data_IF_717253644074
#
_entry.id   IF_717253644074
#
_cell.length_a   1.000
_cell.length_b   1.000
_cell.length_c   1.000
_cell.angle_alpha   90.00
_cell.angle_beta   90.00
_cell.angle_gamma   90.00
#
_symmetry.space_group_name_H-M   'P 1'
#
loop_
_entity.id
_entity.type
_entity.pdbx_description
1 polymer ?
#
# COMPACT_ATOMS: atom_id res chain seq x y z
N UNK A 1 -3.48 17.41 45.11
CA UNK A 1 -3.24 15.99 44.34
C UNK A 1 -4.12 16.30 43.08
N UNK A 2 -4.66 17.13 41.84
CA UNK A 2 -4.98 16.97 40.71
C UNK A 2 -4.25 17.22 39.44
N UNK A 3 -2.84 18.18 39.77
CA UNK A 3 -1.81 18.81 38.91
C UNK A 3 -1.37 17.80 38.52
N UNK A 4 -0.09 17.16 39.84
CA UNK A 4 0.82 16.16 39.12
C UNK A 4 -0.66 14.54 38.64
N UNK A 5 -1.38 14.22 38.78
CA UNK A 5 -2.13 13.38 37.85
C UNK A 5 -2.39 13.63 36.76
N UNK A 6 -2.90 14.81 36.53
CA UNK A 6 -2.65 15.43 35.45
C UNK A 6 -1.70 15.71 34.32
N UNK A 7 -0.81 16.12 34.87
CA UNK A 7 0.86 15.88 34.31
C UNK A 7 1.12 14.77 33.80
N UNK A 8 0.85 14.01 35.03
CA UNK A 8 1.48 12.32 34.50
C UNK A 8 0.88 11.53 33.55
N UNK A 9 -0.56 11.91 32.98
CA UNK A 9 -1.67 11.41 32.26
C UNK A 9 -1.18 12.38 31.17
N UNK A 10 -0.76 13.15 30.85
CA UNK A 10 -0.27 13.94 29.60
C UNK A 10 0.87 13.38 29.39
N UNK A 11 2.11 13.05 29.98
CA UNK A 11 3.49 12.19 29.76
C UNK A 11 3.25 11.09 29.23
N UNK A 12 2.30 10.13 29.68
CA UNK A 12 1.91 9.11 29.27
C UNK A 12 1.00 8.64 28.14
N UNK A 13 0.21 9.56 28.12
CA UNK A 13 -0.11 9.54 26.64
C UNK A 13 0.61 10.29 25.37
N UNK A 14 1.78 10.55 25.38
CA UNK A 14 2.81 10.33 24.44
C UNK A 14 4.07 9.68 24.56
N UNK A 15 3.95 8.82 25.38
CA UNK A 15 5.03 8.21 25.43
C UNK A 15 4.41 6.74 25.02
N UNK A 16 3.20 6.70 24.22
CA UNK A 16 2.52 5.69 24.30
C UNK A 16 2.43 5.05 22.59
N UNK A 17 3.45 6.13 21.42
CA UNK A 17 3.91 5.72 20.26
C UNK A 17 4.97 4.21 20.09
N UNK A 18 5.10 3.19 20.36
CA UNK A 18 6.03 2.76 20.03
C UNK A 18 5.93 1.73 18.64
N UNK A 19 4.92 1.52 17.90
CA UNK A 19 4.58 1.26 16.97
C UNK A 19 4.47 2.57 15.75
N UNK A 20 5.28 2.82 15.33
CA UNK A 20 5.72 3.60 14.02
C UNK A 20 4.54 2.83 12.74
N UNK A 21 3.42 3.24 13.25
CA UNK A 21 2.36 2.69 12.29
C UNK A 21 2.17 3.92 11.52
N UNK A 22 2.25 3.97 9.71
CA UNK A 22 2.27 5.14 9.04
C UNK A 22 1.15 4.55 7.83
N UNK A 23 0.42 5.15 7.48
CA UNK A 23 -0.50 4.46 5.97
C UNK A 23 -0.53 5.56 4.81
N UNK A 24 -1.31 5.71 4.22
CA UNK A 24 -1.57 6.07 2.74
C UNK A 24 -2.49 5.09 1.80
N UNK A 25 -2.84 6.33 0.64
CA UNK A 25 -3.75 6.00 -0.68
C UNK A 25 -2.92 6.31 -1.77
N UNK A 26 -2.69 4.81 -2.47
CA UNK A 26 -2.28 5.49 -3.85
C UNK A 26 -3.06 5.45 -4.72
N UNK A 27 -3.86 5.85 -5.75
CA UNK A 27 -4.45 5.93 -6.52
C UNK A 27 -4.11 5.65 -7.82
N UNK A 28 -4.39 4.01 -8.51
CA UNK A 28 -3.41 3.68 -9.93
C UNK A 28 -4.36 3.91 -10.74
N UNK A 29 -5.43 5.08 -10.46
CA UNK A 29 -6.10 6.00 -12.04
C UNK A 29 -6.37 4.78 -12.83
N UNK A 30 -7.13 5.12 -14.08
CA UNK A 30 -7.74 4.22 -15.09
C UNK A 30 -6.79 3.62 -15.76
N UNK A 31 -7.00 2.13 -16.37
CA UNK A 31 -5.81 1.69 -17.28
C UNK A 31 -5.19 1.71 -18.05
N UNK A 32 -6.28 2.66 -18.99
CA UNK A 32 -5.12 3.50 -20.18
C UNK A 32 -4.46 3.83 -20.29
N UNK A 33 -3.73 4.50 -18.79
CA UNK A 33 -2.84 4.48 -18.57
C UNK A 33 -1.45 3.78 -18.49
N UNK A 34 -1.93 2.94 -17.87
CA UNK A 34 -0.96 1.90 -17.20
C UNK A 34 -0.09 1.04 -18.42
N UNK A 35 1.16 0.94 -17.83
CA UNK A 35 1.69 0.48 -18.75
C UNK A 35 2.21 -0.92 -19.09
N UNK A 36 2.61 -1.73 -19.84
CA UNK A 36 2.17 -3.26 -20.22
C UNK A 36 3.97 -4.03 -19.22
N UNK A 37 3.60 -4.54 -18.71
CA UNK A 37 4.38 -5.75 -17.67
C UNK A 37 5.61 -5.98 -18.64
N UNK A 38 5.67 -6.62 -19.90
CA UNK A 38 6.35 -7.25 -20.77
C UNK A 38 6.00 -8.79 -19.64
N UNK A 39 5.08 -9.11 -19.59
CA UNK A 39 4.95 -10.52 -19.10
C UNK A 39 4.37 -11.66 -20.30
N UNK A 40 4.89 -12.76 -20.52
CA UNK A 40 4.18 -13.36 -21.22
C UNK A 40 2.89 -13.37 -21.71
N UNK A 41 2.72 -13.18 -22.87
CA UNK A 41 0.95 -12.88 -23.60
C UNK A 41 0.81 -14.46 -23.71
N UNK A 42 1.46 -15.71 -23.37
CA UNK A 42 0.83 -17.24 -23.29
C UNK A 42 0.32 -17.47 -21.74
N UNK A 43 0.94 -16.60 -20.83
CA UNK A 43 0.28 -16.97 -19.61
C UNK A 43 -0.42 -16.18 -18.99
N UNK A 44 -0.36 -14.52 -19.22
CA UNK A 44 -0.99 -13.95 -19.06
C UNK A 44 -1.14 -12.60 -20.25
N UNK A 45 -2.19 -12.79 -21.06
CA UNK A 45 -2.38 -11.77 -22.40
C UNK A 45 -2.69 -10.90 -21.66
N UNK A 46 -1.86 -9.61 -22.52
CA UNK A 46 -1.94 -7.88 -22.43
C UNK A 46 -1.97 -7.34 -20.97
N UNK A 47 -1.04 -7.56 -19.95
CA UNK A 47 -0.86 -7.70 -18.76
C UNK A 47 -0.10 -6.17 -18.79
N UNK A 48 -1.21 -5.40 -17.84
CA UNK A 48 -0.76 -3.58 -17.47
C UNK A 48 -0.35 -3.71 -16.61
N UNK A 49 0.13 -2.85 -15.63
CA UNK A 49 0.39 -2.10 -15.09
C UNK A 49 0.44 -0.86 -14.22
N UNK A 50 -0.33 0.05 -13.65
CA UNK A 50 0.59 1.45 -12.54
C UNK A 50 1.14 1.07 -11.36
N UNK A 51 2.82 1.13 -12.12
CA UNK A 51 3.96 1.17 -11.33
C UNK A 51 4.23 2.40 -10.11
N UNK A 52 3.84 2.29 -8.80
CA UNK A 52 4.18 3.49 -7.89
C UNK A 52 4.95 3.27 -6.87
N UNK A 53 6.19 4.28 -6.70
CA UNK A 53 6.74 3.91 -5.50
C UNK A 53 6.58 5.46 -4.59
N UNK A 54 6.39 4.46 -3.32
CA UNK A 54 5.83 5.19 -2.16
C UNK A 54 6.78 5.51 -1.24
N UNK A 55 7.08 6.59 -0.81
CA UNK A 55 7.91 7.19 0.20
C UNK A 55 7.43 6.57 1.84
N UNK A 56 8.08 6.56 2.82
CA UNK A 56 7.09 6.18 4.21
C UNK A 56 7.42 8.21 4.46
N UNK A 57 6.42 8.70 5.22
CA UNK A 57 6.46 10.13 5.92
C UNK A 57 8.02 10.18 6.80
N UNK A 58 7.89 9.17 7.63
CA UNK A 58 9.42 8.48 8.46
C UNK A 58 10.00 7.37 8.05
N UNK A 59 11.52 7.42 7.81
CA UNK A 59 12.25 6.33 7.67
C UNK A 59 11.89 5.07 8.99
N UNK A 60 11.81 4.09 8.65
CA UNK A 60 11.27 2.94 9.98
C UNK A 60 12.90 2.35 10.45
N UNK A 61 13.06 2.00 11.57
CA UNK A 61 13.91 2.32 12.57
C UNK A 61 14.72 0.45 11.55
N UNK A 62 14.18 -0.44 10.91
CA UNK A 62 14.06 -1.31 10.25
C UNK A 62 13.40 -1.98 9.27
N UNK A 63 13.53 -2.61 7.84
CA UNK A 63 12.27 -2.86 7.30
C UNK A 63 11.23 -3.03 7.73
N UNK A 64 10.15 -2.57 7.91
CA UNK A 64 8.94 -2.67 8.25
C UNK A 64 8.38 -4.04 7.40
N UNK A 65 6.76 -4.73 7.84
CA UNK A 65 6.13 -5.01 7.39
C UNK A 65 5.01 -4.10 7.04
N UNK A 66 4.33 -4.30 5.56
CA UNK A 66 4.00 -4.03 4.74
C UNK A 66 2.54 -4.30 4.31
N UNK A 67 0.84 -3.97 4.76
CA UNK A 67 0.14 -4.33 4.34
C UNK A 67 -0.89 -3.80 2.97
N UNK A 68 -1.28 -3.82 2.11
CA UNK A 68 -1.99 -3.32 0.86
C UNK A 68 -3.38 -3.52 1.11
N UNK A 69 -3.93 -2.96 0.69
CA UNK A 69 -5.30 -3.34 0.18
C UNK A 69 -6.22 -2.86 -0.40
N UNK A 70 -7.39 -2.73 -1.54
CA UNK A 70 -7.70 -2.59 -2.24
C UNK A 70 -8.93 -1.63 -1.68
N UNK A 71 -9.03 -0.28 -1.22
CA UNK A 71 -10.17 0.74 -1.04
C UNK A 71 -11.44 0.94 -2.00
N UNK A 72 -11.06 0.88 -3.27
CA UNK A 72 -12.19 1.60 -4.51
C UNK A 72 -11.31 0.21 -5.25
N UNK A 73 -12.55 -0.35 -6.50
CA UNK A 73 -12.62 -0.46 -7.47
C UNK A 73 -13.37 -0.34 -8.07
N UNK A 74 -13.35 0.22 -9.55
CA UNK A 74 -14.34 0.71 -10.29
C UNK A 74 -13.91 -0.22 -11.98
N UNK A 75 -14.43 -1.05 -12.45
CA UNK A 75 -14.47 -1.88 -13.38
C UNK A 75 -15.26 -1.83 -14.45
N UNK A 76 -15.33 -2.20 -15.58
CA UNK A 76 -16.61 -2.45 -16.66
C UNK A 76 -17.05 -3.97 -16.35
N UNK A 77 -18.44 -4.32 -16.18
CA UNK A 77 -19.36 -5.31 -15.93
C UNK A 77 -18.98 -6.18 -17.17
N UNK A 78 -18.64 -5.60 -18.24
CA UNK A 78 -19.19 -6.65 -19.83
C UNK A 78 -17.85 -7.62 -19.71
N UNK A 79 -16.56 -7.16 -18.73
CA UNK A 79 -15.59 -8.18 -18.66
C UNK A 79 -15.13 -8.90 -17.67
N UNK A 80 -14.46 -10.01 -17.10
CA UNK A 80 -14.56 -10.98 -15.75
C UNK A 80 -13.58 -9.74 -15.23
N UNK A 81 -13.65 -9.34 -14.19
CA UNK A 81 -12.59 -8.70 -12.94
C UNK A 81 -11.54 -9.66 -12.75
N UNK A 82 -10.21 -8.43 -12.99
CA UNK A 82 -9.26 -9.13 -12.64
C UNK A 82 -8.45 -7.98 -12.15
N UNK A 83 -8.12 -8.39 -11.21
CA UNK A 83 -6.48 -7.16 -10.71
C UNK A 83 -5.37 -8.10 -9.82
N UNK A 84 -4.74 -7.45 -9.14
CA UNK A 84 -3.34 -8.27 -8.41
C UNK A 84 -2.81 -6.96 -7.92
N UNK A 85 -2.80 -6.99 -6.85
CA UNK A 85 -1.55 -5.88 -6.03
C UNK A 85 -0.22 -6.72 -6.04
N UNK A 86 0.98 -6.48 -6.16
CA UNK A 86 2.41 -6.70 -6.09
C UNK A 86 3.42 -5.63 -5.58
N UNK A 87 3.45 -6.22 -4.37
CA UNK A 87 4.33 -4.89 -3.42
C UNK A 87 5.46 -6.03 -3.29
N UNK A 88 6.87 -4.77 -3.84
CA UNK A 88 8.03 -5.22 -3.99
C UNK A 88 9.15 -4.02 -3.27
N UNK A 89 10.53 -4.40 -3.32
CA UNK A 89 11.27 -3.30 -2.95
C UNK A 89 11.08 -2.24 -1.66
N UNK A 90 10.41 -3.19 -0.66
CA UNK A 90 10.59 -2.92 0.69
C UNK A 90 11.88 -2.33 1.50
N UNK A 91 11.59 -1.43 1.98
CA UNK A 91 12.99 -0.71 2.32
C UNK A 91 12.57 0.05 3.58
N UNK A 92 13.53 0.90 4.34
CA UNK A 92 13.35 1.57 5.85
C UNK A 92 12.41 2.77 5.34
N UNK A 93 12.70 3.53 3.80
CA UNK A 93 12.29 4.80 3.60
C UNK A 93 11.21 4.85 2.38
N UNK A 94 10.57 3.40 2.48
CA UNK A 94 9.47 2.85 0.94
C UNK A 94 9.56 1.69 0.39
N UNK A 95 8.69 1.87 -0.74
CA UNK A 95 8.50 0.52 -1.39
C UNK A 95 7.68 1.01 -2.63
N UNK A 96 7.51 -0.41 -3.08
CA UNK A 96 7.03 -0.13 -4.77
C UNK A 96 5.60 -1.28 -4.71
N UNK A 97 4.42 -0.55 -5.22
CA UNK A 97 3.38 -1.05 -5.45
C UNK A 97 2.99 -1.36 -7.09
N UNK A 98 2.99 -2.44 -7.78
CA UNK A 98 1.69 -2.14 -8.94
C UNK A 98 0.68 -3.11 -8.96
N UNK A 99 -0.32 -2.09 -9.67
CA UNK A 99 -1.82 -2.15 -9.36
C UNK A 99 -1.26 -2.65 -10.73
N UNK A 100 -1.64 -4.50 -11.02
CA UNK A 100 -2.12 -5.09 -12.25
C UNK A 100 -3.36 -5.69 -12.67
N UNK A 101 -3.88 -5.32 -14.22
CA UNK A 101 -4.66 -6.12 -14.86
C UNK A 101 -3.91 -7.22 -16.08
N UNK A 102 -5.16 -7.09 -16.58
CA UNK A 102 -4.71 -7.91 -17.96
C UNK A 102 -5.71 -8.86 -18.59
N UNK A 103 -5.95 -9.26 -19.55
CA UNK A 103 -6.62 -9.47 -20.71
C UNK A 103 -7.66 -8.39 -21.04
N UNK A 104 -9.01 -8.71 -21.18
CA UNK A 104 -9.74 -7.60 -21.77
C UNK A 104 -10.00 -7.06 -20.31
N UNK A 105 -9.84 -6.89 -19.25
CA UNK A 105 -10.42 -6.60 -18.15
C UNK A 105 -10.19 -4.86 -18.34
N UNK A 106 -11.23 -3.98 -18.25
CA UNK A 106 -11.23 -2.59 -17.95
C UNK A 106 -11.28 -1.85 -16.35
N UNK A 107 -10.07 -1.07 -16.08
CA UNK A 107 -10.55 -0.41 -14.66
C UNK A 107 -10.53 0.59 -15.18
N UNK A 108 -11.60 1.54 -14.26
CA UNK A 108 -11.83 2.71 -14.77
C UNK A 108 -11.20 3.73 -13.17
N UNK A 109 -11.00 3.22 -12.18
CA UNK A 109 -10.40 3.24 -11.33
C UNK A 109 -10.08 2.28 -10.43
N UNK A 110 -8.72 2.14 -9.31
CA UNK A 110 -8.63 1.66 -8.03
C UNK A 110 -7.60 2.20 -7.39
N UNK A 111 -8.18 2.18 -6.32
CA UNK A 111 -7.12 2.73 -4.62
C UNK A 111 -6.62 1.60 -4.49
N UNK A 112 -5.60 2.06 -3.71
CA UNK A 112 -5.25 0.81 -2.99
C UNK A 112 -4.17 1.58 -1.52
N UNK A 113 -5.25 1.19 -0.09
CA UNK A 113 -4.90 1.67 0.83
C UNK A 113 -3.41 0.83 1.32
N UNK A 114 -2.50 1.03 2.33
CA UNK A 114 -1.62 0.96 2.55
C UNK A 114 -1.56 1.44 3.78
N UNK A 115 -0.60 0.39 4.96
CA UNK A 115 -0.34 0.25 5.91
C UNK A 115 0.77 0.26 6.56
N UNK A 116 2.09 0.77 7.38
CA UNK A 116 3.37 -0.11 7.41
C UNK A 116 3.34 -0.14 8.63
N UNK A 117 4.17 -0.59 9.61
CA UNK A 117 4.29 -1.28 11.21
C UNK A 117 5.59 -1.64 10.94
N UNK A 118 6.82 -1.11 12.08
CA UNK A 118 7.98 -1.75 12.47
C UNK A 118 7.30 -3.45 13.16
N UNK A 119 8.17 -4.11 12.55
CA UNK A 119 8.07 -5.23 12.65
C UNK A 119 8.90 -5.84 14.03
N UNK A 120 8.13 -5.93 14.88
CA UNK A 120 9.16 -6.23 16.68
C UNK A 120 8.76 -7.92 16.69
N UNK A 121 10.25 -8.38 16.10
CA UNK A 121 10.54 -9.91 16.24
C UNK A 121 10.86 -9.70 17.76
N UNK A 122 10.01 -10.47 18.14
CA UNK A 122 10.06 -10.91 19.76
C UNK A 122 11.01 -11.81 19.96
N UNK A 123 12.44 -11.78 20.16
CA UNK A 123 13.60 -12.59 20.65
C UNK A 123 13.22 -13.19 22.07
#
# INVERSE_FOLDING_TARGET
MNTFIAGLVLLCLLSLSTALLQEGIIQCGTDTDWKKTGYDDRIRLNERQSANNVKFPTAHRSIPGVVVDVSQLDSLQSQNLRYQLRISAITKTGFSLSCVTWHKTHIFSLNVRWVSFDDRKTC
#
